data_IF_858774333757
#
_entry.id   IF_858774333757
#
_cell.length_a   1.000
_cell.length_b   1.000
_cell.length_c   1.000
_cell.angle_alpha   90.00
_cell.angle_beta   90.00
_cell.angle_gamma   90.00
#
_symmetry.space_group_name_H-M   'P 1'
#
loop_
_entity.id
_entity.type
_entity.pdbx_description
1 polymer ?
#
# COMPACT_ATOMS: atom_id res chain seq x y z
N UNK A 1 20.51 -0.71 23.19
CA UNK A 1 20.10 -1.99 22.86
C UNK A 1 19.43 -0.96 22.03
N UNK A 2 19.33 -0.63 20.68
CA UNK A 2 18.48 -0.21 19.78
C UNK A 2 17.09 -1.21 19.38
N UNK A 3 15.94 -0.84 19.49
CA UNK A 3 14.81 -1.75 19.06
C UNK A 3 15.12 -2.07 17.03
N UNK A 4 15.08 -2.72 16.99
CA UNK A 4 15.01 -3.41 15.37
C UNK A 4 14.06 -2.46 14.47
N UNK A 5 14.87 -1.48 13.67
CA UNK A 5 13.47 -1.07 13.17
C UNK A 5 13.05 -1.70 12.11
N UNK A 6 11.83 -2.93 12.64
CA UNK A 6 11.29 -3.42 11.60
C UNK A 6 11.22 -2.35 10.17
N UNK A 7 11.83 -2.98 8.94
CA UNK A 7 11.74 -2.44 7.95
C UNK A 7 10.19 -1.91 7.39
N UNK A 8 10.13 -1.09 6.47
CA UNK A 8 8.96 -1.12 5.69
C UNK A 8 8.24 -2.18 5.06
N UNK A 9 8.55 -3.01 4.87
CA UNK A 9 8.92 -4.12 3.96
C UNK A 9 8.58 -5.33 4.89
N UNK A 10 9.12 -5.41 6.54
CA UNK A 10 8.66 -6.27 7.27
C UNK A 10 7.21 -6.40 8.07
N UNK A 11 6.43 -5.13 7.85
CA UNK A 11 5.67 -5.04 8.63
C UNK A 11 4.52 -5.86 7.84
N UNK A 12 3.50 -7.02 7.94
CA UNK A 12 2.38 -7.61 7.71
C UNK A 12 0.91 -6.85 7.13
N UNK A 13 1.32 -5.46 7.11
CA UNK A 13 0.33 -5.11 6.97
C UNK A 13 0.64 -4.39 5.10
N UNK A 14 -0.67 -4.34 4.41
CA UNK A 14 -0.61 -3.91 2.92
C UNK A 14 -0.02 -2.63 2.81
N UNK A 15 0.83 -2.10 2.02
CA UNK A 15 1.12 -1.39 1.16
C UNK A 15 0.42 -1.13 -0.01
N UNK A 16 0.19 0.47 0.41
CA UNK A 16 -0.58 1.61 -0.29
C UNK A 16 0.34 2.59 -0.97
N UNK A 17 0.30 1.96 -2.44
CA UNK A 17 1.41 3.34 -3.49
C UNK A 17 -0.01 3.98 -4.28
N UNK A 18 0.01 5.78 -3.89
CA UNK A 18 -0.59 6.14 -4.26
C UNK A 18 0.02 7.14 -5.42
N UNK A 19 1.10 7.55 -5.77
CA UNK A 19 2.22 7.52 -6.47
C UNK A 19 1.10 7.32 -8.20
N UNK A 20 2.02 8.65 -8.84
CA UNK A 20 1.83 8.24 -10.17
C UNK A 20 1.81 7.32 -10.67
N UNK A 21 0.85 6.40 -11.84
CA UNK A 21 1.49 5.31 -12.57
C UNK A 21 2.85 5.33 -13.27
N UNK A 22 3.38 6.41 -13.74
CA UNK A 22 4.92 6.60 -14.88
C UNK A 22 6.08 5.80 -13.45
N UNK A 23 5.67 6.81 -12.05
CA UNK A 23 6.59 6.44 -11.66
C UNK A 23 6.51 5.41 -9.89
N UNK A 24 5.43 4.55 -10.38
CA UNK A 24 5.08 3.21 -10.09
C UNK A 24 5.67 2.49 -11.14
N UNK A 25 5.63 2.33 -12.03
CA UNK A 25 5.94 1.37 -13.15
C UNK A 25 7.59 1.29 -12.96
N UNK A 26 8.02 2.63 -13.31
CA UNK A 26 9.52 2.52 -13.07
C UNK A 26 10.07 1.93 -11.75
N UNK A 27 9.81 1.57 -10.59
CA UNK A 27 10.20 1.42 -9.64
C UNK A 27 9.13 1.12 -8.48
N UNK A 28 8.90 0.66 -7.80
CA UNK A 28 7.84 0.08 -6.76
C UNK A 28 8.41 -1.20 -5.64
N UNK A 29 7.46 -0.82 -4.79
CA UNK A 29 7.78 -2.38 -3.27
C UNK A 29 7.05 -2.98 -4.14
N UNK A 30 8.26 -4.41 -4.52
CA UNK A 30 7.15 -6.07 -4.19
C UNK A 30 5.81 -5.78 -3.08
N UNK A 31 4.88 -6.61 -3.48
CA UNK A 31 3.74 -6.67 -2.79
C UNK A 31 3.15 -5.52 -2.48
N UNK A 32 3.29 -4.02 -3.10
CA UNK A 32 2.26 -3.03 -3.05
C UNK A 32 1.23 -2.76 -3.82
N UNK A 33 0.11 -2.35 -3.66
CA UNK A 33 -1.11 -2.16 -4.46
C UNK A 33 -0.84 -0.80 -4.78
N UNK A 34 -1.31 -0.55 -5.98
CA UNK A 34 -1.29 0.64 -6.73
C UNK A 34 -3.03 1.05 -7.13
N UNK A 35 -3.04 2.20 -6.35
CA UNK A 35 -4.06 2.72 -6.37
C UNK A 35 -4.08 4.74 -6.27
N UNK A 36 -3.98 5.16 -7.78
CA UNK A 36 -3.61 6.69 -7.78
C UNK A 36 -4.64 7.88 -6.52
N UNK A 37 -3.66 8.77 -6.23
CA UNK A 37 -4.51 9.39 -5.10
C UNK A 37 -5.97 10.07 -5.55
N UNK A 38 -5.67 10.45 -6.58
CA UNK A 38 -7.15 11.12 -7.70
C UNK A 38 -8.27 9.93 -7.65
N UNK A 39 -7.45 8.26 -7.63
CA UNK A 39 -8.60 7.13 -7.92
C UNK A 39 -9.13 6.51 -6.90
N UNK A 40 -8.48 7.00 -5.33
CA UNK A 40 -8.77 6.13 -4.95
C UNK A 40 -10.27 6.47 -3.97
N UNK A 41 -11.21 7.48 -4.09
CA UNK A 41 -12.44 7.45 -4.18
C UNK A 41 -13.26 6.49 -4.82
N UNK A 42 -13.00 6.26 -6.39
CA UNK A 42 -13.77 5.34 -7.36
C UNK A 42 -13.17 4.25 -6.95
N UNK A 43 -12.10 4.00 -6.84
CA UNK A 43 -11.79 2.29 -6.24
C UNK A 43 -11.42 2.20 -4.89
N UNK A 44 -12.15 2.73 -4.05
CA UNK A 44 -12.08 2.33 -2.49
C UNK A 44 -12.79 1.30 -2.45
N UNK A 45 -13.68 0.06 -3.58
CA UNK A 45 -14.13 -0.85 -3.45
C UNK A 45 -12.56 -1.81 -3.14
N UNK A 46 -11.33 -1.74 -3.66
CA UNK A 46 -10.09 -2.66 -3.81
C UNK A 46 -9.59 -2.39 -2.13
N UNK A 47 -9.90 -1.72 -1.62
CA UNK A 47 -9.27 -1.28 -0.23
C UNK A 47 -9.67 -2.23 0.80
N UNK A 48 -8.55 -2.38 1.59
CA UNK A 48 -9.31 -3.66 2.33
C UNK A 48 -10.65 -3.52 3.42
N UNK A 49 -10.90 -4.72 4.14
CA UNK A 49 -12.63 -4.21 5.34
C UNK A 49 -11.91 -3.41 6.29
N UNK A 50 -12.89 -2.46 6.23
CA UNK A 50 -12.64 -1.30 6.97
C UNK A 50 -13.07 -1.80 8.62
N UNK A 51 -12.09 -1.35 9.65
CA UNK A 51 -11.12 -0.96 9.60
C UNK A 51 -9.86 -1.47 9.41
N UNK A 52 -8.89 -0.83 9.18
CA UNK A 52 -7.60 -1.36 8.36
C UNK A 52 -6.32 -0.42 8.36
N UNK A 53 -5.45 -1.09 8.97
CA UNK A 53 -4.26 -0.34 9.18
C UNK A 53 -3.02 -1.08 7.51
N UNK A 54 -2.50 0.33 7.35
CA UNK A 54 -1.98 0.19 6.17
C UNK A 54 -0.67 1.11 6.21
N UNK A 55 0.10 0.68 5.01
CA UNK A 55 1.47 1.54 4.64
C UNK A 55 0.80 2.38 3.75
N UNK A 56 1.75 3.83 3.59
CA UNK A 56 1.32 4.75 2.67
C UNK A 56 2.58 4.89 1.71
N UNK A 57 2.73 4.82 0.27
CA UNK A 57 3.85 5.71 -0.47
C UNK A 57 2.73 6.17 -1.15
N UNK A 58 3.84 7.80 -1.09
CA UNK A 58 2.72 9.07 -1.86
C UNK A 58 4.29 10.01 -2.55
N UNK A 59 4.32 10.53 -3.47
CA UNK A 59 4.99 11.20 -4.24
C UNK A 59 5.45 12.21 -2.96
N UNK A 60 5.08 13.72 -2.49
CA UNK A 60 5.08 14.11 -2.04
C UNK A 60 4.42 14.64 -0.30
N UNK A 61 5.21 15.58 0.29
CA UNK A 61 4.60 15.51 1.55
C UNK A 61 3.12 15.75 2.03
N UNK A 62 2.71 16.85 0.55
CA UNK A 62 1.87 17.29 0.68
C UNK A 62 -0.02 16.49 -0.39
N UNK A 63 0.66 15.56 -1.16
CA UNK A 63 -0.42 14.39 -1.40
C UNK A 63 -0.27 13.15 -0.26
N UNK A 64 0.58 13.11 0.78
CA UNK A 64 0.29 12.19 2.18
C UNK A 64 -0.44 12.51 2.87
N UNK A 65 -0.41 14.05 2.76
CA UNK A 65 -1.16 14.42 4.29
C UNK A 65 -2.66 14.65 3.71
N UNK A 66 -2.73 14.98 2.81
CA UNK A 66 -4.25 14.69 1.80
C UNK A 66 -4.62 13.28 1.90
N UNK A 67 -3.89 12.53 1.41
CA UNK A 67 -4.36 11.36 1.18
C UNK A 67 -4.71 10.62 2.62
N UNK A 68 -3.89 11.12 3.83
CA UNK A 68 -3.56 10.05 5.12
C UNK A 68 -4.88 10.91 5.86
N UNK A 69 -5.14 12.04 5.64
CA UNK A 69 -6.57 12.57 6.10
C UNK A 69 -7.71 11.89 5.70
N UNK A 70 -8.02 12.35 4.09
CA UNK A 70 -8.92 11.35 3.53
C UNK A 70 -9.59 9.59 4.03
N UNK A 71 -7.91 9.10 4.26
CA UNK A 71 -8.07 7.63 4.46
C UNK A 71 -8.62 7.31 6.17
N UNK A 72 -7.86 8.43 7.06
CA UNK A 72 -8.63 8.17 8.57
C UNK A 72 -10.22 8.94 8.23
N UNK A 73 -10.56 9.56 7.81
CA UNK A 73 -12.14 10.17 7.43
C UNK A 73 -13.07 8.53 6.78
N UNK A 74 -11.52 7.78 6.20
CA UNK A 74 -12.87 6.56 5.97
C UNK A 74 -12.69 5.32 7.21
N UNK A 75 -12.05 5.65 7.73
CA UNK A 75 -11.66 5.01 9.24
C UNK A 75 -10.69 3.54 8.98
N UNK A 76 -9.61 4.00 7.67
CA UNK A 76 -8.16 3.52 7.97
C UNK A 76 -6.78 4.31 8.91
N UNK A 77 -6.13 3.52 8.96
CA UNK A 77 -5.12 4.00 9.98
C UNK A 77 -3.63 3.58 9.09
N UNK A 78 -3.23 5.35 8.93
CA UNK A 78 -1.56 5.19 8.64
C UNK A 78 -0.45 4.42 9.44
N UNK A 79 -0.26 3.26 9.32
CA UNK A 79 1.10 3.11 10.45
C UNK A 79 2.49 3.41 9.96
N UNK A 80 2.92 3.79 8.64
CA UNK A 80 4.09 4.14 8.06
C UNK A 80 3.94 4.74 6.81
N UNK A 81 4.32 6.08 6.57
CA UNK A 81 4.51 6.80 5.55
C UNK A 81 6.13 7.04 4.58
N UNK A 82 6.21 6.44 2.96
CA UNK A 82 7.07 6.95 2.50
C UNK A 82 7.19 7.89 1.51
N UNK A 83 7.32 9.25 1.17
CA UNK A 83 7.51 10.08 0.31
C UNK A 83 8.46 9.42 -1.12
N UNK A 84 8.20 9.67 -2.35
CA UNK A 84 9.07 9.21 -3.05
C UNK A 84 10.54 9.10 -2.92
N UNK A 85 10.90 10.07 -2.77
CA UNK A 85 12.58 10.21 -2.37
C UNK A 85 13.15 9.48 -1.05
N UNK A 86 11.98 9.41 -0.32
CA UNK A 86 12.69 8.45 1.05
C UNK A 86 12.59 6.61 0.04
N UNK A 87 11.79 6.09 -0.65
CA UNK A 87 11.44 5.58 -1.01
C UNK A 87 12.41 5.21 -2.28
N UNK A 88 13.13 5.63 -2.70
CA UNK A 88 14.32 5.98 -3.71
C UNK A 88 15.51 5.44 -3.18
N UNK A 89 15.71 6.28 -1.90
CA UNK A 89 16.94 5.92 -0.76
C UNK A 89 16.67 4.21 -0.45
N UNK A 90 15.45 3.65 0.18
CA UNK A 90 15.21 2.46 0.79
C UNK A 90 15.74 1.46 -0.13
N UNK A 91 14.83 1.68 -1.78
CA UNK A 91 15.05 0.75 -2.55
C UNK A 91 16.72 0.90 -2.71
N UNK A 92 17.39 1.46 -3.14
CA UNK A 92 18.62 1.78 -3.61
C UNK A 92 19.15 0.95 -2.19
N UNK A 93 19.43 1.16 -1.04
CA UNK A 93 19.65 0.03 0.33
C UNK A 93 19.06 -1.38 0.18
N UNK A 94 17.78 -1.32 -0.49
CA UNK A 94 17.18 -2.94 -0.10
C UNK A 94 17.01 -3.08 -1.91
N UNK A 95 17.42 -3.36 -2.28
CA UNK A 95 16.94 -3.78 -3.69
C UNK A 95 16.33 -5.24 -3.92
N UNK A 96 16.37 -5.92 -3.01
CA UNK A 96 15.50 -7.28 -3.13
C UNK A 96 14.51 -6.77 -2.98
N UNK A 97 13.67 -5.39 -2.54
CA UNK A 97 12.41 -5.74 -2.08
C UNK A 97 11.97 -4.44 -3.46
N UNK A 98 12.76 -4.60 -4.62
CA UNK A 98 12.49 -3.56 -5.67
C UNK A 98 11.24 -4.43 -6.87
N UNK A 99 10.57 -4.04 -7.11
CA UNK A 99 9.62 -4.41 -8.42
C UNK A 99 9.24 -3.43 -9.61
N UNK A 100 9.43 -3.41 -10.57
CA UNK A 100 9.52 -2.69 -11.96
C UNK A 100 8.04 -3.34 -12.91
N UNK A 101 7.85 -2.42 -13.77
CA UNK A 101 6.36 -2.84 -14.54
C UNK A 101 5.25 -2.58 -13.74
N UNK A 102 4.22 -3.12 -14.20
CA UNK A 102 2.65 -2.91 -13.76
C UNK A 102 2.28 -4.53 -12.41
N UNK A 103 3.44 -5.29 -12.02
CA UNK A 103 2.86 -5.68 -11.08
C UNK A 103 2.33 -5.63 -9.80
N UNK A 104 1.35 -6.03 -9.21
CA UNK A 104 0.56 -5.24 -8.17
C UNK A 104 -0.30 -6.13 -7.87
N UNK A 105 0.03 -5.80 -6.28
CA UNK A 105 -0.87 -6.69 -5.52
C UNK A 105 -2.16 -6.23 -5.28
N UNK A 106 -3.55 -7.09 -4.77
CA UNK A 106 -4.57 -6.83 -4.49
C UNK A 106 -4.53 -6.28 -3.45
N UNK A 107 -5.24 -5.31 -2.80
CA UNK A 107 -5.57 -5.24 -1.14
C UNK A 107 -6.39 -5.78 -0.67
N UNK A 108 -7.49 -6.02 -1.51
CA UNK A 108 -8.95 -6.88 -1.11
C UNK A 108 -8.55 -8.42 -1.71
N UNK A 109 -8.86 -9.23 -0.69
CA UNK A 109 -9.16 -10.81 -0.61
C UNK A 109 -10.52 -10.84 -0.50
N UNK A 110 -11.14 -11.74 -1.27
CA UNK A 110 -12.78 -12.14 -1.09
C UNK A 110 -12.44 -12.88 -0.01
N UNK A 111 -13.86 -12.71 0.72
CA UNK A 111 -14.03 -13.70 1.67
C UNK A 111 -14.08 -14.96 0.79
N UNK A 112 -13.55 -16.11 1.30
CA UNK A 112 -13.14 -17.85 1.26
C UNK A 112 -15.02 -18.32 1.45
N UNK A 113 -16.11 -17.54 0.84
CA UNK A 113 -17.10 -18.20 1.59
C UNK A 113 -16.75 -19.65 0.69
N UNK A 114 -16.68 -20.70 1.96
CA UNK A 114 -16.55 -22.01 2.21
C UNK A 114 -17.21 -22.89 0.92
N UNK A 115 -16.98 -23.68 0.43
CA UNK A 115 -17.56 -24.53 -0.49
C UNK A 115 -18.41 -25.50 0.53
N UNK A 116 -19.52 -25.26 1.22
CA UNK A 116 -20.08 -26.04 1.77
C UNK A 116 -22.22 -26.28 1.31
N UNK A 117 -21.63 -26.21 0.19
CA UNK A 117 -23.59 -26.89 -0.21
C UNK A 117 -23.00 -27.74 -1.41
N UNK A 118 -22.77 -28.94 -1.46
CA UNK A 118 -24.02 -29.97 -0.96
C UNK A 118 -23.43 -31.34 -0.84
N UNK A 119 -24.09 -31.85 0.32
CA UNK A 119 -24.19 -33.18 0.83
C UNK A 119 -25.49 -33.80 0.61
N UNK A 120 -25.53 -34.27 -0.61
CA UNK A 120 -26.97 -35.11 -0.30
C UNK A 120 -26.47 -35.89 -2.13
#
# INVERSE_FOLDING_TARGET
MGKPCLLFTDSELPVLDVRKLHSYQKQHLKNSAHIQANELIQRHNEMPARPAWLNLIATDQKETLEVSQWLASKGYHISEVKIEAELLEFIAANPQHLAKGTSQKTLWTPCSLRRHLTTD
#
